data_IF_366393688475
#
_entry.id   IF_366393688475
#
_cell.length_a   1.000
_cell.length_b   1.000
_cell.length_c   1.000
_cell.angle_alpha   90.00
_cell.angle_beta   90.00
_cell.angle_gamma   90.00
#
_symmetry.space_group_name_H-M   'P 1'
#
loop_
_entity.id
_entity.type
_entity.pdbx_description
1 polymer ?
#
# COMPACT_ATOMS: atom_id res chain seq x y z
N UNK A 1 -7.29 10.68 9.32
CA UNK A 1 -7.44 9.80 8.20
C UNK A 1 -7.41 7.75 9.60
N UNK A 2 -8.80 7.57 8.99
CA UNK A 2 -8.64 6.10 9.79
C UNK A 2 -7.58 4.94 8.88
N UNK A 3 -7.10 3.92 9.18
CA UNK A 3 -6.96 2.78 9.05
C UNK A 3 -7.93 2.25 8.18
N UNK A 4 -8.92 2.01 8.55
CA UNK A 4 -9.92 1.08 7.99
C UNK A 4 -10.45 2.08 6.42
N UNK A 5 -10.34 3.50 5.82
CA UNK A 5 -10.65 4.54 5.37
C UNK A 5 -9.45 4.14 3.85
N UNK A 6 -8.20 3.71 4.47
CA UNK A 6 -6.97 3.62 3.58
C UNK A 6 -7.13 2.48 3.45
N UNK A 7 -7.34 1.10 3.99
CA UNK A 7 -7.47 0.01 3.71
C UNK A 7 -8.71 0.02 2.88
N UNK A 8 -10.14 0.39 2.56
CA UNK A 8 -10.63 0.16 2.21
C UNK A 8 -10.48 0.90 0.17
N UNK A 9 -10.23 1.77 0.67
CA UNK A 9 -9.74 2.97 -0.70
C UNK A 9 -8.63 2.15 -1.63
N UNK A 10 -7.74 1.44 -0.93
CA UNK A 10 -6.34 0.75 -1.86
C UNK A 10 -6.97 -0.75 -2.16
N UNK A 11 -7.80 -1.34 -1.53
CA UNK A 11 -8.83 -2.29 -1.81
C UNK A 11 -9.58 -2.50 -2.95
N UNK A 12 -10.05 -1.29 -3.21
CA UNK A 12 -11.14 -0.99 -3.88
C UNK A 12 -10.44 -0.74 -5.23
N UNK A 13 -9.06 -0.16 -5.29
CA UNK A 13 -8.00 0.66 -6.01
C UNK A 13 -7.60 -0.94 -7.27
N UNK A 14 -7.34 -1.36 -6.13
CA UNK A 14 -6.26 -2.50 -6.29
C UNK A 14 -7.39 -3.64 -6.81
N UNK A 15 -8.43 -3.80 -6.59
CA UNK A 15 -9.87 -4.93 -6.82
C UNK A 15 -10.22 -4.09 -8.33
N UNK A 16 -10.51 -2.82 -8.52
CA UNK A 16 -10.77 -2.29 -9.53
C UNK A 16 -10.03 -2.55 -10.90
N UNK A 17 -8.41 -2.21 -10.63
CA UNK A 17 -7.38 -1.68 -11.71
C UNK A 17 -6.75 -2.76 -12.22
N UNK A 18 -6.06 -3.54 -10.43
CA UNK A 18 -4.86 -4.12 -10.48
C UNK A 18 -5.37 -6.20 -10.13
N UNK A 19 -6.32 -6.66 -11.23
CA UNK A 19 -7.01 -7.50 -10.65
C UNK A 19 -6.02 -9.09 -11.08
N UNK A 20 -5.32 -8.76 -12.01
CA UNK A 20 -4.85 -9.33 -13.25
C UNK A 20 -3.22 -9.77 -12.41
N UNK A 21 -3.06 -8.37 -11.66
CA UNK A 21 -1.37 -8.81 -11.03
C UNK A 21 -1.34 -8.99 -9.67
N UNK A 22 -2.93 -8.49 -8.94
CA UNK A 22 -3.01 -9.64 -8.02
C UNK A 22 -3.36 -11.01 -8.02
N UNK A 23 -4.00 -11.64 -9.04
CA UNK A 23 -4.08 -13.00 -9.17
C UNK A 23 -2.76 -13.70 -9.53
N UNK A 24 -1.77 -12.58 -10.77
CA UNK A 24 -0.42 -13.39 -10.62
C UNK A 24 0.45 -13.08 -9.59
N UNK A 25 0.01 -12.76 -8.14
CA UNK A 25 0.63 -13.00 -7.50
C UNK A 25 2.07 -11.60 -7.76
N UNK A 26 2.00 -10.45 -8.71
CA UNK A 26 2.53 -9.40 -8.61
C UNK A 26 2.12 -8.25 -8.11
N UNK A 27 1.09 -8.53 -7.10
CA UNK A 27 1.21 -7.72 -5.93
C UNK A 27 0.45 -8.15 -5.32
N UNK A 28 0.71 -7.71 -4.19
CA UNK A 28 0.32 -8.37 -2.82
C UNK A 28 -0.11 -7.55 -1.66
N UNK A 29 -1.19 -7.24 -1.45
CA UNK A 29 -1.85 -6.43 -0.42
C UNK A 29 -2.11 -6.79 0.99
N UNK A 30 -1.67 -6.63 2.20
CA UNK A 30 -1.46 -6.79 3.34
C UNK A 30 -2.53 -5.81 4.10
N UNK A 31 -2.24 -6.44 5.43
CA UNK A 31 -2.83 -5.36 6.52
C UNK A 31 -2.38 -5.95 7.65
N UNK A 32 -1.69 -4.68 8.21
CA UNK A 32 -0.64 -5.76 9.83
C UNK A 32 -0.83 -4.39 10.97
N UNK A 33 -1.93 -4.88 12.24
CA UNK A 33 -2.14 -4.46 13.17
C UNK A 33 -0.47 -4.17 13.64
N UNK A 34 -0.23 -2.93 13.67
CA UNK A 34 1.28 -2.97 14.52
C UNK A 34 1.45 -3.28 16.05
N UNK A 35 0.10 -3.17 16.96
CA UNK A 35 0.07 -3.49 18.08
C UNK A 35 0.33 -4.81 18.52
N UNK A 36 0.63 -6.06 17.49
CA UNK A 36 0.50 -7.48 17.76
C UNK A 36 1.95 -7.63 17.95
N UNK A 37 2.40 -8.50 18.68
CA UNK A 37 3.97 -8.50 18.90
C UNK A 37 4.52 -9.50 17.56
N UNK A 38 3.90 -10.09 17.25
CA UNK A 38 4.17 -10.98 16.50
C UNK A 38 4.50 -9.89 14.61
N UNK A 39 3.85 -9.03 14.88
CA UNK A 39 4.31 -7.56 13.80
C UNK A 39 5.47 -6.47 13.94
N UNK A 40 5.49 -7.32 15.28
CA UNK A 40 6.80 -6.20 15.81
C UNK A 40 8.09 -5.50 14.37
N UNK A 41 8.60 -6.92 13.86
CA UNK A 41 9.43 -7.02 13.39
C UNK A 41 9.45 -6.22 12.01
N UNK A 42 8.33 -6.50 11.38
CA UNK A 42 8.02 -5.52 10.06
C UNK A 42 7.42 -4.60 10.52
N UNK A 43 7.12 -3.92 11.46
CA UNK A 43 6.14 -2.46 12.01
C UNK A 43 7.77 -1.90 12.36
N UNK A 44 9.05 -2.29 12.61
CA UNK A 44 10.23 -1.86 12.95
C UNK A 44 10.70 -1.73 11.52
N UNK A 45 11.21 -2.67 10.81
CA UNK A 45 11.47 -2.56 8.94
C UNK A 45 10.68 -1.62 8.42
N UNK A 46 9.68 -1.23 8.56
CA UNK A 46 8.80 -0.24 7.69
C UNK A 46 8.93 1.17 8.16
N UNK A 47 9.27 1.14 9.74
CA UNK A 47 9.31 2.10 10.60
C UNK A 47 7.81 2.81 10.73
N UNK A 48 6.84 1.88 10.82
CA UNK A 48 4.97 2.07 10.60
C UNK A 48 4.91 2.58 12.13
N UNK A 49 3.76 3.37 12.28
CA UNK A 49 3.75 4.13 13.56
C UNK A 49 2.29 4.50 13.17
N UNK A 50 1.37 4.06 13.98
CA UNK A 50 0.06 4.02 13.98
C UNK A 50 -0.82 4.15 12.54
N UNK A 51 -1.30 4.68 11.95
CA UNK A 51 -1.98 4.51 10.80
C UNK A 51 -0.90 4.86 9.28
N UNK A 52 -0.65 3.90 8.64
CA UNK A 52 0.54 4.07 7.59
C UNK A 52 0.08 3.05 6.36
N UNK A 53 0.56 3.52 5.15
CA UNK A 53 0.53 3.34 3.52
C UNK A 53 2.05 2.95 3.24
N UNK A 54 2.43 2.23 2.98
CA UNK A 54 3.77 1.63 2.00
C UNK A 54 4.04 0.81 1.20
N UNK A 55 4.33 1.22 -0.09
CA UNK A 55 5.11 0.25 -1.10
C UNK A 55 5.98 -0.51 -0.78
N UNK A 56 6.42 -2.09 -0.59
CA UNK A 56 7.39 -2.45 -0.93
C UNK A 56 8.00 -2.90 -2.29
N UNK A 57 8.26 -2.43 -2.94
CA UNK A 57 9.06 -2.97 -4.30
C UNK A 57 9.74 -3.49 -4.08
N UNK A 58 9.87 -5.19 -4.59
CA UNK A 58 10.89 -6.26 -4.35
C UNK A 58 11.32 -6.25 -6.55
N UNK A 59 12.73 -5.93 -6.49
CA UNK A 59 13.17 -6.06 -7.65
C UNK A 59 14.77 -6.52 -7.78
N UNK A 60 14.68 -7.47 -8.41
CA UNK A 60 16.27 -8.65 -8.48
C UNK A 60 17.00 -8.80 -7.13
N UNK A 61 15.47 -9.19 -6.16
CA UNK A 61 15.83 -10.22 -4.77
C UNK A 61 15.81 -8.69 -3.88
N UNK A 62 15.95 -7.33 -4.06
CA UNK A 62 15.97 -5.98 -3.56
C UNK A 62 14.92 -5.72 -3.16
N UNK A 63 14.46 -5.38 -1.96
CA UNK A 63 13.25 -4.72 -1.10
C UNK A 63 13.74 -3.29 -1.21
N UNK A 64 12.96 -2.41 -1.33
CA UNK A 64 12.87 -0.57 -1.55
C UNK A 64 11.36 -0.45 -1.22
N UNK A 65 11.39 0.08 0.17
CA UNK A 65 10.14 0.40 1.17
C UNK A 65 10.22 1.60 0.66
N UNK A 66 8.96 2.09 0.29
CA UNK A 66 8.64 3.70 -0.04
C UNK A 66 7.06 4.03 0.97
N UNK A 67 7.44 5.17 1.60
CA UNK A 67 6.30 5.25 2.48
C UNK A 67 5.31 6.45 1.61
N UNK A 68 4.14 6.04 1.73
CA UNK A 68 3.45 6.83 0.58
C UNK A 68 2.24 7.04 1.95
N UNK A 69 2.45 7.27 3.24
CA UNK A 69 1.19 7.64 4.31
C UNK A 69 1.04 9.20 3.95
N UNK A 70 1.40 10.06 3.41
CA UNK A 70 1.62 11.28 3.38
C UNK A 70 0.27 11.39 2.27
N UNK A 71 0.38 10.79 0.32
CA UNK A 71 -0.90 10.81 -0.03
C UNK A 71 -1.55 9.96 0.59
N UNK A 72 -2.03 9.12 1.09
CA UNK A 72 -2.80 8.19 1.85
C UNK A 72 -4.17 8.97 2.79
N UNK A 73 -3.34 10.20 3.67
CA UNK A 73 -3.95 11.13 4.35
C UNK A 73 -4.36 11.90 3.60
N UNK A 74 -3.68 12.62 2.81
CA UNK A 74 -4.52 13.57 2.34
C UNK A 74 -5.45 13.39 1.09
N UNK A 75 -5.79 12.24 0.60
CA UNK A 75 -6.76 11.95 -0.06
C UNK A 75 -7.49 10.80 0.52
N UNK A 76 -7.87 10.66 1.28
CA UNK A 76 -8.18 9.31 2.48
C UNK A 76 -9.62 9.59 1.79
N UNK A 77 -10.09 10.65 2.43
CA UNK A 77 -11.27 10.82 1.96
C UNK A 77 -12.12 11.06 0.86
N UNK A 78 -10.94 11.06 0.32
CA UNK A 78 -12.00 11.77 -1.88
C UNK A 78 -11.55 9.94 -2.16
N UNK A 79 -12.50 9.10 -2.65
CA UNK A 79 -12.29 7.55 -2.55
C UNK A 79 -12.04 7.78 -4.34
N UNK A 80 -12.40 8.69 -5.28
CA UNK A 80 -12.12 8.46 -6.39
C UNK A 80 -10.57 9.38 -6.83
N UNK A 81 -10.64 10.55 -6.13
CA UNK A 81 -8.84 11.05 -5.76
C UNK A 81 -7.70 10.10 -5.41
N UNK A 82 -7.80 9.52 -4.44
CA UNK A 82 -7.12 8.49 -4.05
C UNK A 82 -6.83 7.15 -4.68
N UNK A 83 -8.04 6.84 -5.51
CA UNK A 83 -8.07 5.56 -6.15
C UNK A 83 -7.01 6.22 -7.52
N UNK A 84 -7.44 6.92 -8.27
CA UNK A 84 -6.95 7.61 -9.19
C UNK A 84 -4.91 7.37 -9.39
N UNK A 85 -5.40 8.43 -7.93
CA UNK A 85 -3.67 8.38 -7.86
C UNK A 85 -2.56 7.68 -7.29
N UNK A 86 -3.61 6.17 -6.28
CA UNK A 86 -3.09 5.54 -6.16
C UNK A 86 -2.36 4.42 -7.42
N UNK A 87 -3.46 4.33 -8.18
CA UNK A 87 -3.45 3.74 -9.20
C UNK A 87 -1.84 4.10 -10.06
N UNK A 88 -2.19 5.37 -10.27
CA UNK A 88 -0.68 6.32 -10.98
C UNK A 88 0.60 5.35 -10.29
N UNK A 89 0.43 5.19 -9.01
CA UNK A 89 1.95 5.30 -8.06
C UNK A 89 2.08 4.09 -8.56
N UNK A 90 1.09 3.14 -8.35
CA UNK A 90 0.90 1.59 -8.40
C UNK A 90 2.10 1.39 -9.92
N UNK A 91 1.19 1.86 -11.09
CA UNK A 91 1.64 2.06 -12.15
C UNK A 91 2.90 2.47 -12.50
N UNK A 92 3.41 3.25 -12.10
CA UNK A 92 4.82 3.85 -11.75
C UNK A 92 6.00 2.76 -11.33
N UNK A 93 5.32 2.46 -10.08
CA UNK A 93 6.49 1.17 -9.49
C UNK A 93 6.75 0.10 -10.51
N UNK A 94 5.56 -0.62 -11.43
CA UNK A 94 5.07 -1.70 -11.75
C UNK A 94 6.12 -1.36 -13.04
N UNK A 95 5.81 -0.67 -13.75
CA UNK A 95 6.84 0.11 -14.74
C UNK A 95 8.75 -0.06 -14.16
N UNK A 96 8.86 0.04 -13.06
CA UNK A 96 10.14 -0.29 -12.80
C UNK A 96 10.84 -1.05 -12.06
N UNK A 97 9.42 -2.53 -11.84
CA UNK A 97 10.24 -4.04 -12.02
C UNK A 97 10.63 -4.67 -13.55
#
# INVERSE_FOLDING_TARGET
MTCNAIEANTEYTLNTYFSEELKSGKINFQTLNVDKEANYKTAEKFEAAGTSLFFNVCKDGKESIINISNFAFSKGRDKEAFSKELKEKIEEQLKKL
#
